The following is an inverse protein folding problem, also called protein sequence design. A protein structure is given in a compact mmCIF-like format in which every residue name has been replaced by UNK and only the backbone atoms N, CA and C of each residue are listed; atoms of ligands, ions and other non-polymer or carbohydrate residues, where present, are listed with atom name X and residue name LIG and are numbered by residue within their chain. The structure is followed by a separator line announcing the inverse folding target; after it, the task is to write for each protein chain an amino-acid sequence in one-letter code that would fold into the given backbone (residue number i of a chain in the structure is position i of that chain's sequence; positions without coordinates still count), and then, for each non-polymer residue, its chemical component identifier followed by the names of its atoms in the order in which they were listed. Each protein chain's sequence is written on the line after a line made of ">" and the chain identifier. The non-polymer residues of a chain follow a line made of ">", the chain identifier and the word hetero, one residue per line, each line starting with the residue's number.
data_IF_956135219671
#
_entry.id   IF_956135219671
#
_cell.length_a   1.000
_cell.length_b   1.000
_cell.length_c   1.000
_cell.angle_alpha   90.00
_cell.angle_beta   90.00
_cell.angle_gamma   90.00
#
_symmetry.space_group_name_H-M   'P 1'
#
loop_
_entity.id
_entity.type
_entity.pdbx_description
1 polymer ?
#
# COMPACT_ATOMS: atom_id res chain seq x y z
N UNK A 1 9.94 2.01 1.30
CA UNK A 1 10.22 1.39 0.04
C UNK A 1 8.92 0.48 -0.83
N UNK A 2 8.03 -0.38 -0.27
CA UNK A 2 6.88 -1.18 -0.70
C UNK A 2 6.52 -0.18 -1.33
N UNK A 3 5.89 0.82 -0.79
CA UNK A 3 4.99 1.75 -1.29
C UNK A 3 4.88 2.32 -2.79
N UNK A 4 6.49 2.27 -3.24
CA UNK A 4 6.58 3.13 -4.42
C UNK A 4 6.72 1.68 -5.80
N UNK A 5 6.97 0.45 -5.06
CA UNK A 5 7.52 -0.97 -5.26
C UNK A 5 6.67 -1.14 -6.86
N UNK A 6 7.12 -1.76 -7.85
CA UNK A 6 6.49 -2.11 -8.44
C UNK A 6 5.58 -3.82 -8.18
N UNK A 7 4.14 -3.76 -9.35
CA UNK A 7 3.43 -4.80 -8.55
C UNK A 7 3.26 -5.95 -8.39
N UNK A 8 4.59 -6.40 -9.17
CA UNK A 8 4.51 -8.15 -9.22
C UNK A 8 6.22 -7.99 -7.68
N UNK A 9 6.45 -7.13 -7.68
CA UNK A 9 7.56 -7.27 -6.36
C UNK A 9 6.80 -6.90 -5.09
N UNK A 10 5.53 -6.82 -5.11
CA UNK A 10 4.84 -6.51 -3.71
C UNK A 10 4.33 -8.26 -2.98
N UNK A 11 3.76 -8.97 -3.52
CA UNK A 11 3.26 -10.27 -3.50
C UNK A 11 4.82 -10.80 -2.61
N UNK A 12 5.90 -10.91 -3.57
CA UNK A 12 7.19 -11.29 -2.93
C UNK A 12 7.69 -10.56 -1.78
N UNK A 13 7.48 -9.71 -1.36
CA UNK A 13 7.47 -8.81 -0.56
C UNK A 13 6.91 -9.21 1.11
N UNK A 14 5.69 -9.07 0.71
CA UNK A 14 4.80 -9.91 1.50
C UNK A 14 5.26 -11.37 2.18
N UNK A 15 5.37 -12.60 1.56
CA UNK A 15 5.66 -13.59 1.58
C UNK A 15 6.83 -13.76 2.71
N UNK A 16 8.57 -12.77 2.09
CA UNK A 16 9.37 -12.71 2.93
C UNK A 16 8.94 -12.05 4.12
N UNK A 17 8.22 -11.24 4.04
CA UNK A 17 7.55 -10.20 5.88
C UNK A 17 7.30 -11.42 6.30
N UNK A 18 6.30 -12.18 5.92
CA UNK A 18 5.44 -13.38 6.95
C UNK A 18 6.73 -14.25 7.04
N UNK A 19 7.36 -14.91 6.57
CA UNK A 19 8.66 -15.29 6.67
C UNK A 19 9.19 -15.09 7.83
N UNK A 20 9.58 -13.65 7.50
CA UNK A 20 10.52 -13.15 8.29
C UNK A 20 10.14 -12.80 10.28
N UNK A 21 8.43 -12.98 10.32
CA UNK A 21 7.56 -12.86 11.65
C UNK A 21 7.64 -14.56 12.04
N UNK A 22 7.62 -15.81 11.26
CA UNK A 22 7.55 -16.82 11.76
C UNK A 22 9.08 -17.35 12.39
N UNK A 23 10.48 -16.74 11.75
CA UNK A 23 11.64 -17.14 12.02
C UNK A 23 11.73 -16.11 13.42
N UNK A 24 11.10 -15.20 13.17
CA UNK A 24 11.39 -13.96 14.54
C UNK A 24 9.98 -13.71 14.77
N UNK A 25 9.59 -13.92 16.18
CA UNK A 25 8.37 -13.35 16.82
C UNK A 25 7.82 -12.36 17.24
N UNK A 26 9.55 -11.38 17.66
CA UNK A 26 9.56 -10.79 18.36
C UNK A 26 9.08 -9.30 17.46
N UNK A 27 9.01 -9.67 15.60
CA UNK A 27 8.58 -8.84 14.84
C UNK A 27 7.19 -8.65 14.83
N UNK A 28 6.54 -9.30 15.49
CA UNK A 28 4.80 -9.48 15.52
C UNK A 28 4.33 -7.76 16.41
N UNK A 29 5.05 -7.57 16.95
CA UNK A 29 4.48 -6.23 17.38
C UNK A 29 4.17 -4.69 16.20
N UNK A 30 4.92 -4.85 14.91
CA UNK A 30 5.11 -4.67 13.89
C UNK A 30 3.42 -4.41 13.60
N UNK A 31 3.26 -5.78 13.46
CA UNK A 31 1.58 -5.46 13.04
C UNK A 31 0.69 -5.06 14.46
N UNK A 32 0.55 -5.05 15.75
CA UNK A 32 -0.08 -5.14 16.40
C UNK A 32 0.90 -3.80 17.31
N UNK A 33 1.51 -2.95 17.39
CA UNK A 33 1.56 -2.46 18.49
C UNK A 33 0.67 -1.70 19.51
N UNK A 34 0.66 -2.68 20.30
CA UNK A 34 -0.36 -2.01 22.00
C UNK A 34 0.31 -0.33 22.49
N UNK A 35 1.28 -0.01 22.26
CA UNK A 35 2.27 1.12 22.81
C UNK A 35 1.73 2.23 22.20
N UNK A 36 1.67 1.87 20.89
CA UNK A 36 0.87 3.06 20.23
C UNK A 36 -0.11 3.19 20.21
N UNK A 37 -0.96 2.24 20.71
CA UNK A 37 -2.70 2.76 21.03
C UNK A 37 -3.25 3.89 21.17
N UNK A 38 -2.42 5.06 21.55
CA UNK A 38 -2.09 6.26 21.78
C UNK A 38 -2.21 7.57 20.61
N UNK A 39 -1.29 6.45 19.82
CA UNK A 39 -0.69 7.75 18.67
C UNK A 39 -1.22 7.01 17.85
N UNK A 40 -2.71 7.40 17.11
CA UNK A 40 -3.71 6.55 15.82
C UNK A 40 -2.89 7.68 14.47
N UNK A 41 -2.02 8.08 14.61
CA UNK A 41 -1.37 9.08 13.60
C UNK A 41 -0.30 8.42 12.85
N UNK A 42 -0.19 8.37 11.86
CA UNK A 42 1.20 7.82 10.95
C UNK A 42 2.15 8.97 10.59
N UNK A 43 1.85 9.94 11.32
CA UNK A 43 2.84 11.22 11.98
C UNK A 43 3.89 10.92 13.12
N UNK A 44 3.19 10.17 13.93
CA UNK A 44 4.07 10.21 15.51
C UNK A 44 4.51 8.38 14.99
N UNK A 45 4.63 7.97 14.27
CA UNK A 45 5.51 7.12 13.77
C UNK A 45 7.33 7.10 14.24
N UNK A 46 8.20 6.58 15.09
CA UNK A 46 9.23 6.75 15.06
C UNK A 46 10.19 6.49 14.85
N UNK A 47 10.25 5.82 13.53
CA UNK A 47 10.91 4.92 12.64
C UNK A 47 11.71 5.87 11.91
N UNK A 48 13.15 5.96 12.02
CA UNK A 48 13.55 7.14 11.09
C UNK A 48 14.56 6.23 9.99
N UNK A 49 14.06 7.12 8.71
CA UNK A 49 14.23 6.32 7.23
C UNK A 49 15.99 6.74 6.75
N UNK A 50 16.33 7.95 7.71
CA UNK A 50 17.34 8.40 7.07
C UNK A 50 18.87 7.88 8.16
N UNK A 51 18.51 7.19 9.00
CA UNK A 51 19.52 6.38 10.16
C UNK A 51 19.95 5.36 9.16
N UNK A 52 21.84 5.30 9.60
CA UNK A 52 22.40 4.60 8.19
C UNK A 52 22.54 3.22 9.68
N UNK A 53 22.51 2.99 11.08
CA UNK A 53 22.60 2.25 11.33
C UNK A 53 21.28 1.18 11.94
N UNK A 54 21.09 0.12 11.48
CA UNK A 54 19.85 -0.42 11.49
C UNK A 54 18.68 -0.73 12.91
N UNK A 55 19.78 -0.93 13.83
CA UNK A 55 19.41 -0.76 14.99
C UNK A 55 19.30 0.19 16.20
N UNK A 56 19.69 1.37 15.14
CA UNK A 56 19.22 2.58 16.14
C UNK A 56 17.81 3.55 15.09
N UNK A 57 17.38 3.09 14.04
CA UNK A 57 16.08 3.28 13.07
C UNK A 57 15.44 3.07 14.14
N UNK A 58 15.23 2.59 15.00
CA UNK A 58 13.53 2.32 16.11
C UNK A 58 13.02 1.61 15.48
N UNK A 59 12.89 1.00 14.37
CA UNK A 59 11.89 0.19 13.32
C UNK A 59 10.92 -0.61 14.54
N UNK A 60 11.49 -1.10 15.70
CA UNK A 60 11.34 -2.23 16.53
C UNK A 60 9.75 -1.24 17.41
N UNK A 61 9.79 0.23 17.50
CA UNK A 61 8.88 0.78 18.27
C UNK A 61 7.89 1.50 16.99
N UNK A 62 8.23 1.38 15.61
CA UNK A 62 6.95 1.93 14.68
C UNK A 62 5.63 0.36 14.18
N UNK A 63 5.46 1.31 13.23
CA UNK A 63 4.15 0.15 12.91
C UNK A 63 3.99 -0.32 11.11
N UNK A 64 3.87 -1.32 10.57
CA UNK A 64 3.81 -1.40 9.40
C UNK A 64 2.68 -0.94 8.52
N UNK A 65 2.67 0.15 8.56
CA UNK A 65 1.24 1.26 7.80
C UNK A 65 1.45 1.09 6.39
N UNK A 66 2.79 0.75 5.51
CA UNK A 66 2.35 0.87 4.34
C UNK A 66 2.04 -0.58 3.67
N UNK A 67 2.03 -1.88 4.56
CA UNK A 67 1.29 -3.00 4.10
C UNK A 67 0.02 -2.65 4.43
N UNK A 68 -0.35 -1.76 5.15
CA UNK A 68 -1.91 -1.74 5.68
C UNK A 68 -2.52 -0.70 4.01
N UNK A 69 -1.76 -0.10 3.64
CA UNK A 69 -1.86 1.26 2.67
C UNK A 69 -2.15 0.35 1.10
N UNK A 70 -1.49 -0.65 1.03
CA UNK A 70 -1.22 -1.62 0.07
C UNK A 70 -2.38 -2.65 0.23
N UNK A 71 -3.06 -2.93 1.38
CA UNK A 71 -4.79 -3.54 1.35
C UNK A 71 -5.36 -2.71 0.36
N UNK A 72 -5.30 -1.64 0.10
CA UNK A 72 -6.27 -0.76 -1.23
C UNK A 72 -5.54 -0.79 -2.65
N UNK A 73 -4.72 -1.24 -2.66
CA UNK A 73 -4.13 -1.40 -3.70
C UNK A 73 -5.03 -1.98 -5.29
N UNK A 74 -5.21 -1.17 -6.39
CA UNK A 74 -6.09 -1.42 -7.79
C UNK A 74 -5.96 -3.06 -8.24
N UNK A 75 -4.48 -3.57 -7.71
CA UNK A 75 -4.90 -5.05 -8.00
C UNK A 75 -5.42 -5.62 -7.05
N UNK A 76 -6.25 -6.65 -7.13
CA UNK A 76 -6.61 -7.60 -6.16
C UNK A 76 -5.95 -8.84 -5.44
N UNK A 77 -4.53 -9.18 -6.83
CA UNK A 77 -3.73 -9.87 -6.10
C UNK A 77 -2.78 -9.59 -5.27
N UNK A 78 -2.63 -8.02 -5.29
CA UNK A 78 -1.87 -7.25 -4.30
C UNK A 78 -2.29 -7.33 -3.09
N UNK A 79 -3.50 -6.84 -3.40
CA UNK A 79 -4.13 -6.56 -2.04
C UNK A 79 -4.42 -7.51 -0.97
N UNK A 80 -4.24 -9.04 -1.84
CA UNK A 80 -4.93 -10.05 -1.05
C UNK A 80 -3.25 -10.53 -0.54
N UNK A 81 -2.56 -10.39 -1.09
CA UNK A 81 -1.00 -10.40 -0.43
C UNK A 81 -0.98 -9.91 0.74
N UNK A 82 -1.64 -8.72 0.69
CA UNK A 82 -1.05 -7.33 2.13
C UNK A 82 -2.08 -7.85 2.95
N UNK A 83 -2.90 -8.94 2.97
CA UNK A 83 -4.48 -8.83 3.96
C UNK A 83 -3.89 -10.18 5.08
N UNK A 84 -2.20 -10.27 4.69
CA UNK A 84 -1.94 -10.96 6.44
C UNK A 84 -1.49 -10.32 7.39
N UNK A 85 -1.74 -8.89 7.12
CA UNK A 85 -1.61 -7.92 8.51
C UNK A 85 -3.37 -7.91 9.85
N UNK A 86 -4.08 -8.45 8.94
CA UNK A 86 -5.56 -8.97 9.56
C UNK A 86 -5.65 -10.30 10.12
N UNK A 87 -4.93 -10.99 9.49
CA UNK A 87 -4.92 -12.78 9.40
C UNK A 87 -4.19 -12.97 10.34
N UNK A 88 -4.52 -14.47 10.74
CA UNK A 88 -3.45 -14.96 12.18
C UNK A 88 -2.35 -15.44 10.96
N UNK A 89 -1.04 -15.32 11.46
CA UNK A 89 -0.18 -16.00 10.27
C UNK A 89 0.19 -17.35 10.46
N UNK A 90 0.70 -17.97 8.87
CA UNK A 90 0.76 -19.46 9.03
C UNK A 90 1.61 -19.78 9.89
N UNK A 91 1.58 -21.29 9.61
CA UNK A 91 2.64 -21.89 10.94
C UNK A 91 3.86 -22.15 9.91
N UNK A 92 4.05 -22.77 9.08
CA UNK A 92 4.78 -22.80 8.05
C UNK A 92 5.03 -21.70 6.69
N UNK A 93 6.63 -21.18 6.76
CA UNK A 93 7.01 -20.63 5.47
C UNK A 93 6.62 -20.96 4.36
N UNK A 94 6.55 -19.93 3.39
CA UNK A 94 6.07 -19.83 2.15
C UNK A 94 7.46 -19.70 1.44
N UNK A 95 7.27 -20.69 0.46
CA UNK A 95 8.78 -20.55 -1.17
C UNK A 95 7.91 -19.70 -1.50
N UNK A 96 9.67 -18.64 -1.90
CA UNK A 96 10.13 -17.60 -2.73
C UNK A 96 10.16 -17.63 -4.08
N UNK A 97 10.37 -18.78 -4.58
CA UNK A 97 10.85 -19.07 -5.74
C UNK A 97 10.41 -18.88 -6.88
N UNK A 98 8.40 -19.78 -6.43
CA UNK A 98 7.60 -19.51 -6.92
C UNK A 98 6.69 -18.19 -7.48
N UNK A 99 7.06 -17.27 -6.42
CA UNK A 99 6.53 -15.69 -6.45
C UNK A 99 7.67 -14.49 -7.26
N UNK A 100 8.76 -14.97 -7.09
CA UNK A 100 10.15 -14.19 -7.83
C UNK A 100 10.09 -14.78 -9.03
N UNK A 101 9.63 -15.09 -9.94
CA UNK A 101 9.63 -15.71 -10.89
C UNK A 101 8.35 -15.02 -11.93
N UNK A 102 7.65 -14.36 -11.15
CA UNK A 102 6.02 -13.66 -11.57
C UNK A 102 6.94 -12.78 -11.81
N UNK A 103 6.29 -12.01 -13.59
CA UNK A 103 6.43 -10.84 -14.33
C UNK A 103 5.10 -10.17 -14.43
N UNK A 104 5.03 -9.41 -15.12
CA UNK A 104 4.00 -8.14 -15.49
C UNK A 104 2.80 -8.90 -16.09
N UNK A 105 3.74 -9.90 -17.10
CA UNK A 105 2.83 -10.28 -18.05
C UNK A 105 2.04 -11.84 -17.54
N UNK A 106 2.69 -12.42 -16.62
CA UNK A 106 1.91 -13.47 -15.77
C UNK A 106 0.51 -12.83 -15.02
N UNK A 107 0.92 -11.56 -14.62
CA UNK A 107 0.36 -10.80 -13.50
C UNK A 107 -1.17 -10.56 -14.92
N UNK A 108 -0.47 -9.59 -15.92
CA UNK A 108 -1.48 -9.32 -16.72
C UNK A 108 -2.66 -10.71 -17.42
N UNK A 109 -2.15 -12.13 -17.10
CA UNK A 109 -2.63 -13.29 -18.16
C UNK A 109 -3.87 -13.77 -17.06
N UNK A 110 -3.28 -13.79 -16.12
CA UNK A 110 -3.95 -14.49 -14.71
C UNK A 110 -5.40 -13.16 -14.51
N UNK A 111 -5.29 -12.18 -15.30
CA UNK A 111 -6.45 -11.37 -14.68
C UNK A 111 -7.40 -11.27 -15.85
N UNK A 112 -7.14 -11.33 -17.33
CA UNK A 112 -7.50 -12.20 -18.25
C UNK A 112 -8.30 -13.01 -18.07
N UNK A 113 -7.44 -14.38 -17.34
CA UNK A 113 -7.79 -15.65 -17.67
C UNK A 113 -8.99 -16.01 -16.40
N UNK A 114 -9.05 -15.14 -15.40
CA UNK A 114 -10.11 -15.02 -14.56
C UNK A 114 -11.27 -15.03 -14.89
N UNK A 115 -12.06 -16.01 -15.38
CA UNK A 115 -13.57 -16.33 -15.80
C UNK A 115 -14.59 -15.47 -14.52
N UNK A 116 -15.29 -14.13 -15.35
CA UNK A 116 -16.28 -13.50 -15.21
C UNK A 116 -17.33 -14.25 -14.51
N UNK A 117 -17.59 -14.86 -13.05
CA UNK A 117 -18.54 -15.41 -12.92
C UNK A 117 -19.89 -13.76 -12.41
N UNK A 118 -19.40 -12.91 -13.87
CA UNK A 118 -20.64 -12.00 -13.30
C UNK A 118 -21.76 -12.43 -13.92
N UNK A 119 -22.69 -12.73 -12.29
CA UNK A 119 -23.99 -12.64 -12.92
C UNK A 119 -24.41 -11.26 -13.29
N UNK A 120 -25.19 -10.97 -14.28
CA UNK A 120 -25.68 -9.96 -14.67
C UNK A 120 -25.10 -8.40 -14.07
N UNK A 121 -24.24 -7.50 -14.28
CA UNK A 121 -24.08 -6.21 -14.23
C UNK A 121 -25.50 -5.43 -14.60
N UNK A 122 -25.87 -5.22 -13.68
CA UNK A 122 -27.02 -4.04 -14.16
C UNK A 122 -26.09 -3.00 -14.58
N UNK A 123 -26.17 -2.99 -15.96
CA UNK A 123 -26.11 -1.83 -17.07
C UNK A 123 -26.40 -0.73 -16.68
N UNK A 124 -25.97 -0.11 -14.91
CA UNK A 124 -26.49 1.58 -14.92
C UNK A 124 -25.54 1.88 -16.24
N UNK A 125 -25.73 2.77 -17.19
CA UNK A 125 -25.37 3.36 -18.09
C UNK A 125 -23.79 4.00 -17.79
N UNK A 126 -22.39 3.88 -18.08
CA UNK A 126 -21.09 4.71 -17.85
C UNK A 126 -21.81 6.42 -17.72
N UNK A 127 -21.33 7.16 -17.08
CA UNK A 127 -22.02 8.50 -16.66
C UNK A 127 -20.84 9.06 -18.45
N UNK A 128 -21.70 9.96 -18.76
CA UNK A 128 -20.84 10.43 -19.55
C UNK A 128 -19.17 11.13 -19.30
N UNK A 129 -18.25 11.17 -19.73
CA UNK A 129 -16.57 10.92 -19.82
C UNK A 129 -16.63 12.87 -19.85
N UNK A 130 -17.40 13.39 -18.80
CA UNK A 130 -17.29 14.56 -18.65
C UNK A 130 -16.12 14.69 -17.47
N UNK A 131 -15.04 14.53 -17.26
CA UNK A 131 -14.21 15.30 -16.95
C UNK A 131 -13.24 16.50 -17.32
N UNK A 132 -14.35 17.77 -16.73
CA UNK A 132 -13.75 18.65 -16.40
C UNK A 132 -13.49 18.61 -14.55
N UNK A 133 -11.84 18.91 -15.02
CA UNK A 133 -11.59 19.07 -13.89
C UNK A 133 -11.90 20.12 -13.48
N UNK A 134 -13.00 20.64 -12.93
CA UNK A 134 -13.61 22.15 -12.04
C UNK A 134 -12.81 21.58 -10.31
N UNK A 135 -11.75 21.87 -10.27
CA UNK A 135 -10.94 22.98 -9.20
C UNK A 135 -12.38 23.45 -8.64
N UNK A 136 -12.93 22.77 -7.57
CA UNK A 136 -13.89 23.95 -6.54
C UNK A 136 -13.50 25.07 -6.43
N UNK A 137 -13.70 26.22 -7.02
CA UNK A 137 -13.43 27.48 -6.70
C UNK A 137 -14.01 28.14 -5.43
N UNK A 138 -14.49 27.37 -4.50
CA UNK A 138 -14.83 27.77 -2.75
C UNK A 138 -12.80 27.77 -2.40
N UNK A 139 -12.12 27.26 -2.73
CA UNK A 139 -10.87 27.07 -2.25
C UNK A 139 -10.00 28.40 -2.91
N UNK A 140 -10.36 28.78 -3.78
CA UNK A 140 -9.16 29.88 -4.30
C UNK A 140 -9.28 31.53 -3.45
N UNK A 141 -10.09 31.42 -2.63
CA UNK A 141 -10.40 32.74 -1.50
C UNK A 141 -8.97 32.69 -0.19
N UNK A 142 -8.39 31.39 -0.64
CA UNK A 142 -7.24 31.91 0.67
C UNK A 142 -6.09 32.30 -0.74
N UNK A 143 -5.56 33.27 0.16
CA UNK A 143 -4.90 34.44 -0.50
C UNK A 143 -3.67 33.95 -1.13
N UNK A 144 -3.22 32.45 -0.55
CA UNK A 144 -1.92 32.81 -1.33
C UNK A 144 -1.87 31.80 -2.72
N UNK A 145 -2.73 32.23 -3.33
CA UNK A 145 -2.26 31.21 -5.20
C UNK A 145 -2.86 32.64 -5.73
N UNK A 146 -2.97 34.12 -5.38
CA UNK A 146 -3.36 34.79 -6.13
C UNK A 146 -2.13 35.93 -6.30
N UNK A 147 -0.90 35.40 -5.71
CA UNK A 147 0.17 36.41 -5.41
C UNK A 147 0.82 35.37 -6.71
N UNK A 148 0.53 34.22 -6.73
CA UNK A 148 1.60 33.30 -7.54
C UNK A 148 1.03 33.38 -9.28
N UNK A 149 -0.08 34.02 -9.46
CA UNK A 149 -0.54 34.10 -10.59
C UNK A 149 0.07 35.70 -11.42
N UNK A 150 0.51 36.86 -10.05
CA UNK A 150 1.30 38.04 -10.50
C UNK A 150 2.34 38.10 -11.02
N UNK A 151 3.00 36.86 -11.28
CA UNK A 151 4.27 36.80 -11.17
C UNK A 151 4.72 36.31 -12.93
N UNK A 152 3.42 35.57 -13.37
CA UNK A 152 3.57 35.14 -14.58
C UNK A 152 3.13 35.95 -15.52
N UNK A 153 3.26 37.19 -15.90
CA UNK A 153 3.01 38.31 -16.77
C UNK A 153 4.09 39.30 -16.77
N UNK A 154 5.21 39.04 -17.23
CA UNK A 154 6.32 39.94 -17.99
C UNK A 154 6.29 39.25 -19.31
#
# INVERSE_FOLDING_TARGET
>A
MCLHAPAPAIPLICQFMVNLMINHPGLKVLIHNTSLDRAKDVTSDPFDEKEINPSQTKAMESSLWEMKSLQNHILPNVAQACSFIEKPLPSVSYDLEEVLSVDYDDMFEEEINKKKNIGHLDSKPFPPFDYEFSIPLKHLADSVYLNAAKRIKV
#
